data_IF_825496518522
#
_entry.id   IF_825496518522
#
_cell.length_a   1.000
_cell.length_b   1.000
_cell.length_c   1.000
_cell.angle_alpha   90.00
_cell.angle_beta   90.00
_cell.angle_gamma   90.00
#
_symmetry.space_group_name_H-M   'P 1'
#
loop_
_entity.id
_entity.type
_entity.pdbx_description
1 polymer ?
#
# COMPACT_ATOMS: atom_id res chain seq x y z
N UNK A 1 11.22 15.03 23.90
CA UNK A 1 10.64 14.05 23.90
C UNK A 1 10.21 12.98 22.90
N UNK A 2 11.39 11.78 22.81
CA UNK A 2 11.65 11.15 22.06
C UNK A 2 10.76 9.82 22.23
N UNK A 3 9.12 9.94 22.69
CA UNK A 3 8.29 8.63 22.66
C UNK A 3 7.51 8.35 21.65
N UNK A 4 8.09 8.82 20.19
CA UNK A 4 6.94 8.73 19.29
C UNK A 4 7.05 7.57 18.28
N UNK A 5 8.88 7.02 18.00
CA UNK A 5 9.51 6.63 17.17
C UNK A 5 8.96 5.17 17.54
N UNK A 6 9.15 4.51 19.07
CA UNK A 6 9.05 3.09 18.48
C UNK A 6 6.97 2.62 18.56
N UNK A 7 5.92 4.05 19.10
CA UNK A 7 4.75 3.30 18.35
C UNK A 7 4.80 3.26 16.89
N UNK A 8 5.18 4.65 16.24
CA UNK A 8 5.31 4.04 14.91
C UNK A 8 5.94 2.99 14.11
N UNK A 9 6.94 2.58 14.66
CA UNK A 9 7.65 1.14 14.24
C UNK A 9 6.85 0.40 14.35
N UNK A 10 6.28 0.28 15.56
CA UNK A 10 5.49 -0.94 15.84
C UNK A 10 3.97 -1.33 14.85
N UNK A 11 3.50 -0.01 14.71
CA UNK A 11 2.37 0.20 13.54
C UNK A 11 2.78 -0.16 12.10
N UNK A 12 4.25 0.32 11.86
CA UNK A 12 4.46 -0.08 10.53
C UNK A 12 5.00 -1.50 10.37
N UNK A 13 5.90 -2.39 11.37
CA UNK A 13 5.84 -4.07 11.46
C UNK A 13 4.28 -4.97 11.47
N UNK A 14 3.25 -3.75 11.80
CA UNK A 14 1.68 -4.58 12.15
C UNK A 14 1.27 -4.55 10.72
N UNK A 15 1.95 -3.37 10.37
CA UNK A 15 0.84 -3.37 8.59
C UNK A 15 1.56 -3.95 7.57
N UNK A 16 2.97 -4.08 7.85
CA UNK A 16 3.34 -5.15 6.88
C UNK A 16 3.38 -6.32 7.00
N UNK A 17 3.22 -7.07 8.61
CA UNK A 17 2.56 -8.27 8.28
C UNK A 17 1.09 -8.32 8.36
N UNK A 18 0.52 -7.70 8.37
CA UNK A 18 -1.41 -7.35 8.37
C UNK A 18 -1.75 -7.72 6.62
N UNK A 19 -0.90 -6.92 5.74
CA UNK A 19 -1.59 -6.62 4.31
C UNK A 19 -0.81 -8.00 3.62
N UNK A 20 -0.11 -8.72 3.80
CA UNK A 20 1.11 -9.92 3.51
C UNK A 20 -0.08 -10.77 4.13
N UNK A 21 -1.17 -11.33 4.84
CA UNK A 21 -1.61 -12.31 5.49
C UNK A 21 -2.88 -12.28 4.32
N UNK A 22 -3.33 -11.52 3.71
CA UNK A 22 -4.32 -11.77 2.40
C UNK A 22 -4.13 -12.23 0.82
N UNK A 23 -2.56 -12.22 0.95
CA UNK A 23 -1.85 -12.12 -0.01
C UNK A 23 -2.25 -13.39 -0.91
N UNK A 24 -2.25 -14.93 -0.27
CA UNK A 24 -2.28 -16.11 -1.12
C UNK A 24 -3.67 -16.39 -1.48
N UNK A 25 -4.58 -15.58 -1.09
CA UNK A 25 -6.36 -15.58 -1.75
C UNK A 25 -6.54 -14.56 -3.04
N UNK A 26 -6.11 -13.49 -2.73
CA UNK A 26 -5.92 -12.49 -3.76
C UNK A 26 -5.28 -12.56 -5.02
N UNK A 27 -4.39 -13.85 -4.77
CA UNK A 27 -3.58 -13.88 -5.95
C UNK A 27 -4.25 -15.07 -6.46
N UNK A 28 -4.84 -16.17 -5.85
CA UNK A 28 -5.92 -17.71 -5.70
C UNK A 28 -7.16 -16.95 -6.60
N UNK A 29 -7.48 -16.15 -6.60
CA UNK A 29 -8.54 -15.41 -7.13
C UNK A 29 -8.14 -13.81 -8.65
N UNK A 30 -7.03 -13.71 -8.92
CA UNK A 30 -6.37 -13.67 -9.99
C UNK A 30 -6.98 -11.89 -9.68
N UNK A 31 -6.88 -11.73 -8.65
CA UNK A 31 -7.05 -9.75 -8.34
C UNK A 31 -5.64 -8.98 -8.58
N UNK A 32 -5.09 -9.05 -9.65
CA UNK A 32 -3.80 -8.52 -10.07
C UNK A 32 -3.37 -7.49 -9.42
N UNK A 33 -4.41 -6.40 -9.50
CA UNK A 33 -4.49 -4.86 -8.88
C UNK A 33 -4.55 -5.14 -6.99
N UNK A 34 -5.31 -5.93 -6.83
CA UNK A 34 -5.27 -5.90 -5.42
C UNK A 34 -3.79 -6.73 -4.70
N UNK A 35 -3.29 -7.79 -5.55
CA UNK A 35 -1.42 -8.11 -5.36
C UNK A 35 -0.76 -7.10 -5.49
N UNK A 36 -0.69 -5.92 -6.60
CA UNK A 36 0.14 -4.96 -6.29
C UNK A 36 -0.27 -4.12 -5.44
N UNK A 37 -1.49 -3.87 -5.34
CA UNK A 37 -1.61 -3.01 -3.88
C UNK A 37 -0.92 -3.36 -2.07
N UNK A 38 -1.26 -4.94 -2.11
CA UNK A 38 -0.32 -5.29 -1.15
C UNK A 38 1.20 -5.23 -0.97
N UNK A 39 1.64 -5.64 -2.41
CA UNK A 39 3.07 -5.31 -2.74
C UNK A 39 3.55 -4.09 -2.53
N UNK A 40 3.46 -3.00 -2.90
CA UNK A 40 3.42 -1.45 -2.79
C UNK A 40 3.18 -1.14 -0.87
N UNK A 41 2.14 -1.70 -0.39
CA UNK A 41 1.93 -1.06 0.67
C UNK A 41 2.68 -1.63 2.00
N UNK A 42 2.87 -3.19 1.54
CA UNK A 42 4.06 -4.26 2.30
C UNK A 42 5.42 -3.54 1.82
N UNK A 43 5.84 -2.89 0.89
CA UNK A 43 7.14 -2.45 0.68
C UNK A 43 6.97 -1.02 1.52
N UNK A 44 5.79 -0.21 1.34
CA UNK A 44 6.20 0.90 2.07
C UNK A 44 6.20 0.76 3.77
N UNK A 45 5.25 0.23 4.00
CA UNK A 45 5.39 -0.11 5.49
C UNK A 45 6.61 -0.86 6.31
N UNK A 46 7.35 -1.68 5.52
CA UNK A 46 8.89 -2.14 5.34
C UNK A 46 10.11 -1.24 5.60
N UNK A 47 9.89 -0.46 4.67
CA UNK A 47 11.07 0.30 4.47
C UNK A 47 10.89 1.78 5.51
N UNK A 48 9.84 2.14 6.08
CA UNK A 48 9.08 3.06 7.24
C UNK A 48 9.59 2.38 8.69
N UNK A 49 9.47 1.35 8.38
CA UNK A 49 9.87 0.23 9.78
C UNK A 49 11.27 0.77 10.44
N UNK A 50 12.08 0.38 9.20
CA UNK A 50 14.00 0.40 8.50
C UNK A 50 14.04 1.66 9.42
N UNK A 51 13.27 2.99 8.67
CA UNK A 51 13.71 4.14 8.87
C UNK A 51 13.41 5.03 10.03
N UNK A 52 12.22 4.40 10.58
CA UNK A 52 12.04 4.94 12.03
C UNK A 52 13.09 4.35 13.28
N UNK A 53 13.50 2.96 12.91
CA UNK A 53 14.49 2.58 13.56
C UNK A 53 15.81 3.02 13.37
N UNK A 54 16.48 2.98 12.35
CA UNK A 54 17.92 3.21 12.06
C UNK A 54 18.25 4.81 12.48
N UNK A 55 17.17 5.77 12.10
CA UNK A 55 17.30 7.15 12.05
C UNK A 55 16.46 7.41 13.67
N UNK A 56 16.26 6.70 14.99
CA UNK A 56 15.86 7.46 16.14
C UNK A 56 16.59 7.99 16.59
N UNK A 57 16.53 9.34 16.89
CA UNK A 57 17.84 10.20 17.46
C UNK A 57 18.97 10.36 16.75
N UNK A 58 19.02 10.36 15.69
CA UNK A 58 20.24 10.31 14.57
C UNK A 58 19.85 10.85 13.14
N UNK A 59 21.11 11.35 12.79
CA UNK A 59 21.34 11.52 11.49
C UNK A 59 22.71 11.64 10.64
N UNK A 60 23.42 10.61 11.65
CA UNK A 60 24.81 10.18 11.16
C UNK A 60 24.57 9.13 10.80
N UNK A 61 24.00 8.18 11.22
CA UNK A 61 24.22 6.54 10.97
C UNK A 61 24.59 6.62 9.45
N UNK A 62 25.46 5.23 8.99
CA UNK A 62 26.17 5.76 7.98
C UNK A 62 25.46 4.15 7.22
N UNK A 63 24.30 4.41 6.45
CA UNK A 63 23.58 3.25 5.85
C UNK A 63 23.06 3.45 4.57
N UNK A 64 24.01 4.39 3.51
CA UNK A 64 23.45 5.21 2.82
C UNK A 64 22.79 4.43 1.56
N UNK A 65 22.90 2.80 1.39
CA UNK A 65 22.39 2.19 0.28
C UNK A 65 20.83 2.39 0.75
N UNK A 66 20.41 2.36 1.68
CA UNK A 66 19.17 1.79 2.73
C UNK A 66 18.17 3.55 1.96
N UNK A 67 18.85 3.87 2.49
CA UNK A 67 18.16 5.53 2.31
C UNK A 67 17.92 5.41 0.50
N UNK A 68 18.89 5.34 -0.45
CA UNK A 68 18.68 5.23 -1.69
C UNK A 68 17.20 4.11 -2.05
N UNK A 69 17.32 2.88 -1.84
CA UNK A 69 16.52 1.96 -1.71
C UNK A 69 14.68 2.70 -1.16
N UNK A 70 15.04 3.45 0.03
CA UNK A 70 13.71 3.81 0.63
C UNK A 70 13.09 4.68 -0.19
N UNK A 71 14.01 5.60 -0.54
CA UNK A 71 13.51 7.03 -1.48
C UNK A 71 12.51 6.77 -2.50
N UNK A 72 13.43 5.73 -3.33
CA UNK A 72 13.07 5.07 -4.40
C UNK A 72 11.46 4.41 -4.00
N UNK A 73 11.48 3.70 -3.57
CA UNK A 73 10.35 2.78 -2.56
C UNK A 73 9.22 4.37 -2.29
N UNK A 74 9.55 5.05 -1.48
CA UNK A 74 8.36 6.34 -1.35
C UNK A 74 7.95 6.53 -2.78
N UNK A 75 8.57 7.12 -4.11
CA UNK A 75 8.28 7.75 -4.79
C UNK A 75 7.81 7.00 -5.48
N UNK A 76 8.17 5.56 -5.56
CA UNK A 76 7.24 4.35 -6.30
C UNK A 76 5.62 4.04 -5.53
N UNK A 77 5.51 3.97 -4.37
CA UNK A 77 4.56 4.46 -3.50
C UNK A 77 3.88 5.30 -3.88
N UNK A 78 3.93 6.46 -4.05
CA UNK A 78 2.85 7.39 -4.00
C UNK A 78 2.34 7.44 -5.33
N UNK A 79 2.54 6.98 -6.27
CA UNK A 79 1.75 6.17 -7.65
C UNK A 79 1.58 5.15 -7.91
N UNK A 80 2.07 4.12 -7.03
CA UNK A 80 2.10 2.31 -7.25
C UNK A 80 0.61 2.29 -6.34
N UNK A 81 0.28 2.86 -5.47
CA UNK A 81 -1.26 2.07 -4.33
C UNK A 81 -2.14 3.00 -5.30
N UNK A 82 -2.05 4.53 -5.98
CA UNK A 82 -3.19 4.84 -6.52
C UNK A 82 -3.36 3.87 -8.12
N UNK A 83 -2.37 3.69 -8.97
CA UNK A 83 -2.52 2.76 -9.79
C UNK A 83 -3.43 1.61 -9.40
N UNK A 84 -2.98 0.76 -8.67
CA UNK A 84 -3.03 -0.25 -8.11
C UNK A 84 -4.77 -0.15 -7.47
N UNK A 85 -5.19 0.86 -7.16
CA UNK A 85 -6.61 1.46 -7.06
C UNK A 85 -7.10 1.46 -8.03
N UNK A 86 -6.64 2.30 -8.89
CA UNK A 86 -7.27 2.10 -10.07
C UNK A 86 -7.72 0.79 -11.48
N UNK A 87 -6.54 0.18 -10.76
CA UNK A 87 -6.57 -1.01 -11.93
C UNK A 87 -8.18 -1.69 -11.06
N UNK A 88 -8.04 -1.84 -9.54
CA UNK A 88 -9.05 -2.36 -9.12
C UNK A 88 -10.26 -2.34 -9.98
N UNK A 89 -10.53 -0.76 -9.40
CA UNK A 89 -11.88 -0.62 -10.19
C UNK A 89 -11.94 -0.80 -11.31
N UNK A 90 -11.32 -0.72 -12.50
CA UNK A 90 -11.35 -0.93 -13.97
C UNK A 90 -11.71 -2.33 -14.27
N UNK A 91 -11.31 -3.36 -13.31
CA UNK A 91 -11.68 -4.70 -13.51
C UNK A 91 -12.90 -4.61 -12.98
N UNK A 92 -13.49 -4.24 -12.03
CA UNK A 92 -14.64 -4.21 -11.50
C UNK A 92 -15.86 -3.35 -12.45
N UNK A 93 -15.30 -2.29 -13.42
CA UNK A 93 -16.37 -1.80 -14.34
C UNK A 93 -16.23 -3.12 -15.31
N UNK A 94 -15.41 -3.56 -15.74
CA UNK A 94 -15.02 -4.45 -17.13
C UNK A 94 -16.18 -5.76 -16.84
N UNK A 95 -15.70 -6.63 -15.32
CA UNK A 95 -17.08 -7.43 -15.20
C UNK A 95 -18.92 -6.99 -14.64
N UNK A 96 -18.60 -5.74 -14.68
CA UNK A 96 -19.82 -5.52 -14.55
C UNK A 96 -20.55 -5.05 -16.40
N UNK A 97 -19.85 -4.24 -17.41
CA UNK A 97 -20.24 -4.86 -18.39
C UNK A 97 -20.06 -6.10 -19.60
N UNK A 98 -19.65 -6.89 -19.00
CA UNK A 98 -18.89 -8.01 -19.69
C UNK A 98 -19.47 -9.38 -19.03
N UNK A 99 -20.19 -9.84 -20.09
CA UNK A 99 -21.02 -11.17 -20.00
C UNK A 99 -19.50 -12.56 -18.98
N UNK A 100 -20.10 -12.75 -18.33
CA UNK A 100 -19.21 -14.19 -17.51
C UNK A 100 -18.32 -14.95 -18.92
N UNK A 101 -18.75 -15.46 -19.60
CA UNK A 101 -18.71 -16.01 -21.10
C UNK A 101 -17.12 -16.03 -21.24
N UNK A 102 -17.59 -14.48 -21.74
CA UNK A 102 -16.62 -13.75 -22.54
C UNK A 102 -15.30 -13.29 -21.78
N UNK A 103 -15.23 -12.88 -20.61
CA UNK A 103 -14.61 -12.60 -19.39
C UNK A 103 -13.68 -14.15 -19.05
N UNK A 104 -14.30 -15.20 -18.66
CA UNK A 104 -13.67 -16.37 -18.50
C UNK A 104 -12.43 -16.63 -19.36
N UNK A 105 -12.26 -16.47 -20.43
CA UNK A 105 -11.52 -17.12 -21.60
C UNK A 105 -10.29 -16.86 -21.13
N UNK A 106 -9.38 -17.88 -21.11
CA UNK A 106 -7.50 -17.66 -21.26
C UNK A 106 -6.91 -16.70 -21.57
N UNK A 107 -7.61 -16.06 -23.11
CA UNK A 107 -6.96 -14.90 -23.72
C UNK A 107 -6.81 -13.65 -23.26
N UNK A 108 -8.81 -13.51 -22.48
CA UNK A 108 -9.04 -12.44 -21.77
C UNK A 108 -8.03 -12.31 -20.94
N UNK A 109 -7.96 -13.57 -19.70
CA UNK A 109 -7.34 -13.18 -18.93
C UNK A 109 -5.89 -13.30 -18.69
N UNK A 110 -5.32 -13.57 -19.54
CA UNK A 110 -3.90 -12.98 -19.96
C UNK A 110 -3.47 -11.84 -20.25
N UNK A 111 -4.16 -11.64 -21.25
CA UNK A 111 -4.26 -9.98 -21.29
C UNK A 111 -4.13 -9.03 -20.54
N UNK A 112 -5.83 -9.53 -19.54
CA UNK A 112 -5.72 -8.41 -17.97
C UNK A 112 -4.57 -8.61 -17.36
N UNK A 113 -3.44 -9.52 -16.59
CA UNK A 113 -2.91 -9.49 -16.19
C UNK A 113 -1.45 -9.05 -16.96
N UNK A 114 -1.43 -8.98 -17.90
CA UNK A 114 -0.64 -8.27 -18.47
C UNK A 114 -0.51 -6.52 -18.50
N UNK A 115 -1.84 -5.80 -19.02
CA UNK A 115 -2.08 -4.34 -19.11
C UNK A 115 -2.07 -4.50 -17.54
N UNK A 116 -2.52 -4.73 -16.71
CA UNK A 116 -2.82 -4.49 -14.95
C UNK A 116 -1.46 -4.31 -14.49
N UNK A 117 -0.77 -5.46 -14.78
CA UNK A 117 1.07 -5.69 -14.19
C UNK A 117 1.74 -4.44 -14.95
N UNK A 118 1.33 -4.04 -16.12
CA UNK A 118 1.92 -3.08 -16.65
C UNK A 118 1.61 -1.41 -16.27
N UNK A 119 0.44 -1.53 -15.85
CA UNK A 119 0.00 -0.41 -14.81
C UNK A 119 0.50 -0.08 -13.89
N UNK A 120 0.31 -1.38 -12.82
CA UNK A 120 0.75 -1.15 -11.33
C UNK A 120 2.53 -1.69 -11.33
N UNK A 121 3.03 -2.01 -11.89
CA UNK A 121 4.34 -2.15 -11.96
C UNK A 121 5.65 -1.65 -13.00
N UNK A 122 5.42 -1.43 -14.45
CA UNK A 122 6.27 -0.65 -14.99
C UNK A 122 6.10 1.02 -14.67
N UNK A 123 4.38 1.10 -15.02
CA UNK A 123 4.46 2.41 -14.59
C UNK A 123 4.91 3.24 -13.46
N UNK A 124 5.10 2.65 -12.55
CA UNK A 124 5.93 3.26 -10.98
C UNK A 124 7.56 3.06 -11.43
N UNK A 125 7.89 2.25 -11.93
CA UNK A 125 8.96 1.65 -12.55
C UNK A 125 9.73 3.21 -13.20
N UNK A 126 8.81 3.28 -14.61
CA UNK A 126 9.19 4.84 -15.04
C UNK A 126 9.38 6.07 -14.45
N UNK A 127 8.21 6.19 -13.27
CA UNK A 127 7.93 7.61 -12.48
C UNK A 127 9.17 7.66 -11.72
N UNK A 128 9.66 6.80 -11.58
CA UNK A 128 11.02 6.68 -10.35
C UNK A 128 12.13 7.24 -11.26
N UNK A 129 12.65 5.96 -12.73
CA UNK A 129 13.30 6.71 -13.79
C UNK A 129 13.73 8.07 -14.15
N UNK A 130 12.12 8.21 -14.34
CA UNK A 130 11.88 10.06 -14.51
C UNK A 130 12.15 11.14 -13.06
N UNK A 131 11.94 10.91 -12.38
CA UNK A 131 11.94 11.26 -10.90
C UNK A 131 13.01 11.29 -10.70
N UNK A 132 14.28 10.44 -10.97
CA UNK A 132 15.87 10.29 -10.54
C UNK A 132 16.23 11.75 -11.02
N UNK A 133 15.45 12.12 -12.38
CA UNK A 133 16.43 13.23 -13.29
C UNK A 133 15.74 14.24 -12.98
N UNK A 134 14.82 14.47 -12.12
CA UNK A 134 14.24 15.58 -11.35
C UNK A 134 14.84 16.00 -9.82
N UNK A 135 15.95 14.79 -9.44
CA UNK A 135 16.50 15.15 -8.22
C UNK A 135 17.54 16.58 -8.21
N UNK A 136 17.33 17.11 -6.89
CA UNK A 136 18.34 18.38 -6.83
C UNK A 136 19.79 17.51 -6.13
N UNK A 137 19.18 16.79 -5.10
CA UNK A 137 20.49 16.19 -3.97
C UNK A 137 20.18 14.55 -3.86
N UNK A 138 21.22 14.11 -3.52
CA UNK A 138 21.20 12.50 -3.38
C UNK A 138 19.67 12.38 -2.81
N UNK A 139 19.58 12.45 -1.17
CA UNK A 139 18.64 12.28 -0.44
C UNK A 139 18.68 13.59 0.68
N UNK A 140 17.72 13.69 1.58
CA UNK A 140 17.76 14.55 2.57
C UNK A 140 17.52 13.63 4.12
N UNK A 141 18.22 13.75 4.97
CA UNK A 141 17.44 13.00 5.98
C UNK A 141 17.18 13.74 7.04
N UNK A 142 15.72 13.19 7.62
CA UNK A 142 15.34 13.88 9.00
C UNK A 142 15.49 13.18 9.88
N UNK A 143 15.39 13.81 11.17
CA UNK A 143 15.47 13.30 12.33
C UNK A 143 14.01 12.80 12.85
N UNK A 144 14.36 10.98 13.20
CA UNK A 144 13.38 10.63 13.76
C UNK A 144 12.61 10.19 12.70
N UNK A 145 12.37 10.45 11.53
CA UNK A 145 11.78 10.41 10.24
C UNK A 145 12.22 8.92 9.72
N UNK A 146 13.32 9.91 8.87
CA UNK A 146 14.39 8.86 8.19
C UNK A 146 14.75 9.58 6.68
N UNK A 147 14.90 8.81 5.77
CA UNK A 147 14.97 9.03 4.62
C UNK A 147 14.43 9.90 3.60
N UNK A 148 14.10 10.80 3.09
CA UNK A 148 13.39 11.80 2.02
C UNK A 148 14.11 12.51 1.17
N UNK A 149 13.23 11.94 -0.23
CA UNK A 149 13.67 12.25 -1.84
C UNK A 149 13.74 13.93 -1.60
N UNK A 150 14.40 14.68 -2.56
CA UNK A 150 15.02 15.65 -2.53
C UNK A 150 15.28 16.26 -4.06
N UNK A 151 13.58 16.66 -4.09
CA UNK A 151 13.57 17.33 -5.34
C UNK A 151 13.90 18.52 -5.90
N UNK A 152 13.94 18.85 -7.06
CA UNK A 152 14.23 20.24 -7.77
C UNK A 152 13.03 21.06 -7.47
N UNK A 153 13.33 22.18 -7.19
CA UNK A 153 12.08 23.39 -6.97
C UNK A 153 11.89 23.76 -8.66
N UNK A 154 11.46 22.71 -9.41
CA UNK A 154 11.15 23.40 -11.66
C UNK A 154 10.16 23.07 -11.29
N UNK A 155 9.45 23.74 -11.98
CA UNK A 155 8.06 23.32 -12.17
C UNK A 155 7.52 22.00 -13.38
N UNK A 156 8.46 21.13 -13.88
CA UNK A 156 8.37 19.80 -14.63
C UNK A 156 8.18 18.59 -13.31
N UNK A 157 9.45 19.06 -12.50
CA UNK A 157 8.84 17.84 -10.96
C UNK A 157 7.72 18.20 -10.71
N UNK A 158 7.34 19.89 -10.15
CA UNK A 158 6.00 19.58 -9.88
C UNK A 158 4.91 18.98 -10.38
N UNK A 159 5.30 19.38 -12.15
CA UNK A 159 4.12 18.46 -12.95
C UNK A 159 4.03 16.81 -12.77
N UNK A 160 5.65 16.41 -12.70
CA UNK A 160 5.46 14.92 -12.61
C UNK A 160 5.16 14.24 -11.38
N UNK A 161 5.64 14.91 -10.24
CA UNK A 161 5.35 14.60 -9.11
C UNK A 161 3.51 14.38 -8.39
N UNK A 162 2.71 15.40 -8.90
CA UNK A 162 1.44 15.72 -8.84
C UNK A 162 0.15 15.10 -9.80
N UNK A 163 1.18 15.52 -10.67
CA UNK A 163 0.10 14.91 -11.73
C UNK A 163 -0.45 13.02 -12.40
N UNK A 164 0.64 12.82 -11.81
CA UNK A 164 0.88 11.36 -12.06
C UNK A 164 -0.76 10.68 -11.07
N UNK A 165 -0.02 10.94 -9.43
CA UNK A 165 -0.54 10.48 -8.34
C UNK A 165 -2.58 10.49 -8.52
N UNK A 166 -2.39 12.08 -9.23
CA UNK A 166 -3.98 12.85 -8.76
C UNK A 166 -4.91 12.08 -10.77
N UNK A 167 -3.85 11.92 -11.52
CA UNK A 167 -4.67 11.48 -12.82
C UNK A 167 -4.71 10.16 -12.47
N UNK A 168 -4.03 9.31 -11.74
CA UNK A 168 -4.81 7.92 -11.38
C UNK A 168 -5.60 7.81 -10.54
N UNK A 169 -5.61 8.48 -9.41
CA UNK A 169 -6.88 8.53 -8.54
C UNK A 169 -7.87 9.23 -9.17
N UNK A 170 -7.98 9.99 -10.12
CA UNK A 170 -9.40 10.67 -10.76
C UNK A 170 -9.81 9.69 -11.54
N UNK A 171 -8.75 8.66 -11.97
CA UNK A 171 -9.28 7.62 -13.01
C UNK A 171 -9.71 6.35 -12.41
N UNK A 172 -9.36 6.23 -11.02
CA UNK A 172 -9.94 5.77 -10.30
C UNK A 172 -11.56 6.00 -9.81
N UNK A 173 -11.75 6.98 -9.41
CA UNK A 173 -12.87 7.30 -9.39
C UNK A 173 -13.78 7.30 -10.10
N UNK A 174 -13.17 7.74 -11.50
CA UNK A 174 -14.54 7.36 -12.32
C UNK A 174 -14.63 5.85 -12.65
N UNK A 175 -13.81 4.94 -12.61
CA UNK A 175 -14.49 3.85 -12.54
C UNK A 175 -14.94 3.30 -11.79
N UNK A 176 -14.60 3.83 -10.46
CA UNK A 176 -15.23 3.15 -9.44
C UNK A 176 -16.68 3.66 -9.65
N UNK A 177 -17.35 5.09 -10.48
CA UNK A 177 -18.31 5.82 -10.52
C UNK A 177 -19.44 4.92 -11.52
N UNK A 178 -18.59 4.71 -12.74
CA UNK A 178 -19.04 3.81 -13.84
C UNK A 178 -19.62 2.39 -13.56
N UNK A 179 -18.86 1.67 -12.53
CA UNK A 179 -18.72 0.24 -11.71
C UNK A 179 -20.36 0.55 -11.16
N UNK A 180 -20.19 1.28 -10.18
CA UNK A 180 -21.89 1.56 -9.89
C UNK A 180 -22.80 1.93 -10.67
N UNK A 181 -22.66 3.05 -11.63
CA UNK A 181 -23.57 3.47 -12.50
C UNK A 181 -24.40 1.76 -13.18
N UNK A 182 -22.98 1.04 -13.58
CA UNK A 182 -23.41 0.39 -14.84
C UNK A 182 -24.44 -0.84 -14.35
N UNK A 183 -24.06 -1.61 -12.75
CA UNK A 183 -24.65 -2.39 -11.88
C UNK A 183 -25.65 -1.88 -11.25
N UNK A 184 -25.70 -0.49 -10.82
CA UNK A 184 -27.32 -0.21 -10.74
C UNK A 184 -28.34 -0.11 -11.74
N UNK A 185 -27.70 -0.12 -13.27
CA UNK A 185 -28.68 -0.46 -14.70
C UNK A 185 -29.30 -1.31 -14.91
N UNK A 186 -28.30 -2.42 -14.55
CA UNK A 186 -28.12 -4.11 -14.71
C UNK A 186 -29.15 -4.76 -13.65
N UNK A 187 -29.89 -4.06 -13.29
CA UNK A 187 -31.07 -4.01 -12.32
C UNK A 187 -31.73 -5.47 -12.05
N UNK A 188 -32.65 -6.44 -12.99
CA UNK A 188 -33.22 -7.14 -13.13
C UNK A 188 -32.41 -8.45 -12.11
N UNK A 189 -31.20 -8.99 -11.81
CA UNK A 189 -30.72 -9.47 -10.53
C UNK A 189 -29.42 -9.40 -10.72
N UNK A 190 -28.93 -8.01 -9.62
CA UNK A 190 -27.65 -8.08 -9.39
C UNK A 190 -27.09 -9.58 -8.82
N UNK A 191 -27.50 -10.56 -8.11
CA UNK A 191 -27.47 -11.75 -8.01
C UNK A 191 -27.16 -12.83 -8.98
N UNK A 192 -27.71 -12.45 -10.51
CA UNK A 192 -27.39 -12.99 -11.48
C UNK A 192 -26.52 -12.45 -12.26
N UNK A 193 -26.30 -11.42 -12.53
CA UNK A 193 -25.09 -10.86 -13.00
C UNK A 193 -23.76 -11.25 -11.97
N UNK A 194 -23.59 -11.56 -10.60
CA UNK A 194 -22.40 -12.17 -10.25
C UNK A 194 -22.78 -13.78 -10.15
N UNK A 195 -23.87 -14.14 -10.32
CA UNK A 195 -24.09 -15.66 -10.15
C UNK A 195 -23.23 -16.17 -11.19
N UNK A 196 -22.73 -16.38 -12.33
CA UNK A 196 -21.65 -16.46 -13.73
C UNK A 196 -20.43 -16.07 -13.16
N UNK A 197 -20.36 -15.17 -11.92
CA UNK A 197 -18.69 -14.90 -11.74
C UNK A 197 -18.31 -15.77 -11.10
N UNK A 198 -17.72 -16.83 -10.60
CA UNK A 198 -17.31 -17.96 -9.50
C UNK A 198 -16.12 -17.34 -8.58
N UNK A 199 -15.89 -15.96 -9.07
CA UNK A 199 -14.56 -15.43 -8.59
C UNK A 199 -14.90 -14.17 -7.64
N UNK A 200 -16.23 -13.51 -7.93
CA UNK A 200 -16.71 -12.37 -7.31
C UNK A 200 -17.97 -12.74 -6.51
N UNK A 201 -18.38 -12.14 -5.50
CA UNK A 201 -19.13 -12.56 -4.55
C UNK A 201 -19.04 -10.89 -4.51
N UNK A 202 -21.04 -10.54 -4.13
CA UNK A 202 -21.61 -9.26 -3.22
C UNK A 202 -20.77 -8.74 -2.50
N UNK A 203 -20.16 -9.61 -1.56
CA UNK A 203 -19.45 -9.24 -0.09
C UNK A 203 -17.56 -8.91 -0.94
N UNK A 204 -17.47 -9.35 -1.43
CA UNK A 204 -16.14 -8.97 -2.08
C UNK A 204 -16.42 -7.75 -3.01
N UNK A 205 -17.23 -7.30 -4.09
CA UNK A 205 -17.14 -6.15 -4.57
C UNK A 205 -17.30 -4.97 -3.93
N UNK A 206 -17.77 -5.37 -2.74
CA UNK A 206 -18.43 -3.86 -1.72
C UNK A 206 -17.26 -3.32 -1.44
N UNK A 207 -16.50 -4.43 -0.72
CA UNK A 207 -15.35 -4.44 -0.01
C UNK A 207 -13.86 -3.79 -1.26
N UNK A 208 -13.79 -4.19 -2.11
CA UNK A 208 -13.33 -3.66 -3.33
C UNK A 208 -13.42 -2.18 -3.67
N UNK A 209 -14.54 -2.16 -3.70
CA UNK A 209 -14.57 -0.44 -3.90
C UNK A 209 -14.47 0.58 -2.73
N UNK A 210 -15.44 -0.30 -1.23
CA UNK A 210 -14.77 0.18 -0.47
C UNK A 210 -13.66 0.38 0.23
N UNK A 211 -12.60 -0.66 -0.20
CA UNK A 211 -11.32 -0.12 -0.30
C UNK A 211 -10.43 1.10 -1.33
N UNK A 212 -11.12 1.22 -2.44
CA UNK A 212 -10.63 1.67 -3.32
C UNK A 212 -10.97 3.35 -2.88
N UNK A 213 -12.48 3.53 -2.37
CA UNK A 213 -12.98 4.85 -2.45
C UNK A 213 -12.28 5.38 -1.30
N UNK A 214 -11.96 4.46 -0.03
CA UNK A 214 -11.01 4.80 1.44
C UNK A 214 -9.85 5.25 0.71
N UNK A 215 -8.60 4.69 -0.38
CA UNK A 215 -7.91 4.81 -0.50
C UNK A 215 -7.68 6.62 -0.88
N UNK A 216 -8.54 6.78 -2.06
CA UNK A 216 -9.02 7.98 -2.85
C UNK A 216 -9.22 8.72 -1.38
N UNK A 217 -9.84 8.71 -0.84
CA UNK A 217 -10.08 9.96 0.69
C UNK A 217 -9.10 10.35 1.38
N UNK A 218 -7.99 9.20 1.44
CA UNK A 218 -7.08 9.26 2.27
C UNK A 218 -5.85 9.65 1.69
N UNK A 219 -5.19 9.48 0.20
CA UNK A 219 -4.29 10.03 -0.42
C UNK A 219 -4.75 11.30 -1.08
N UNK A 220 -5.80 11.80 -1.90
CA UNK A 220 -6.42 12.93 -2.18
C UNK A 220 -5.94 14.35 -1.20
N UNK A 221 -6.01 14.79 -0.07
CA UNK A 221 -6.08 15.59 1.08
C UNK A 221 -4.06 15.25 1.00
N UNK A 222 -3.66 14.21 0.82
CA UNK A 222 -2.05 14.19 1.18
C UNK A 222 -1.93 15.00 0.44
N UNK A 223 -2.14 14.23 -0.90
CA UNK A 223 -1.12 15.19 -2.29
C UNK A 223 -1.61 16.72 -2.38
N UNK A 224 -2.17 17.02 -2.16
CA UNK A 224 -2.53 18.89 -1.67
C UNK A 224 -1.65 19.14 -0.68
N UNK A 225 -2.06 18.44 0.62
CA UNK A 225 -0.94 19.21 1.83
C UNK A 225 0.62 19.45 1.42
N UNK A 226 1.42 17.72 0.45
CA UNK A 226 2.54 17.62 -0.04
C UNK A 226 2.56 18.97 -0.63
N UNK A 227 1.91 19.45 -1.52
CA UNK A 227 2.33 20.34 -2.24
C UNK A 227 2.83 21.84 -1.58
N UNK A 228 2.01 22.10 -0.77
CA UNK A 228 2.78 22.89 0.71
C UNK A 228 3.54 22.84 1.53
N UNK A 229 3.65 21.33 2.02
CA UNK A 229 4.62 21.08 2.78
C UNK A 229 6.25 21.36 1.85
N UNK A 230 6.05 20.88 0.58
CA UNK A 230 7.23 20.41 -0.39
C UNK A 230 8.22 21.75 -0.52
N UNK A 231 7.59 23.19 -0.89
CA UNK A 231 7.68 24.13 -1.08
C UNK A 231 8.49 24.47 0.35
N UNK A 232 7.83 24.18 1.27
CA UNK A 232 8.64 24.94 2.70
C UNK A 232 9.66 23.94 2.69
N UNK A 233 9.91 22.95 2.63
CA UNK A 233 10.95 21.96 3.15
C UNK A 233 12.47 22.44 1.80
N UNK A 234 11.94 22.68 0.54
CA UNK A 234 12.47 23.07 -0.26
C UNK A 234 13.69 24.01 0.16
N UNK A 235 12.68 25.04 0.56
CA UNK A 235 13.60 26.25 1.08
C UNK A 235 14.20 26.21 2.32
N UNK A 236 13.55 25.39 3.27
CA UNK A 236 14.54 24.90 4.36
C UNK A 236 16.31 24.30 4.55
N UNK A 237 16.09 23.15 2.83
CA UNK A 237 17.14 22.29 2.73
C UNK A 237 18.11 23.38 2.23
N UNK A 238 17.60 24.20 0.94
CA UNK A 238 18.72 25.60 0.32
C UNK A 238 19.52 26.37 1.34
N UNK A 239 18.50 26.47 2.68
CA UNK A 239 18.85 27.25 3.50
C UNK A 239 20.46 26.25 4.83
N UNK A 240 20.01 25.21 4.56
CA UNK A 240 20.94 24.20 5.58
C UNK A 240 22.01 23.34 4.64
N UNK A 241 21.73 23.65 3.48
CA UNK A 241 22.81 22.85 2.77
C UNK A 241 23.89 24.23 1.84
N UNK A 242 23.70 25.23 2.12
CA UNK A 242 24.12 27.02 1.74
C UNK A 242 23.35 27.04 -0.04
N UNK A 243 22.94 28.14 0.00
CA UNK A 243 22.53 28.85 -0.97
C UNK A 243 23.68 28.62 -2.40
N UNK A 244 24.66 28.32 -2.11
CA UNK A 244 25.85 28.56 -3.13
C UNK A 244 26.29 26.70 -3.58
N UNK A 245 25.41 25.94 -2.65
CA UNK A 245 26.01 24.81 -3.19
C UNK A 245 25.81 24.22 -5.12
N UNK A 246 26.45 24.32 -5.35
CA UNK A 246 25.69 24.15 -7.54
C UNK A 246 25.47 22.60 -7.35
N UNK A 247 25.02 22.54 -8.59
CA UNK A 247 23.38 21.13 -8.04
C UNK A 247 24.70 20.22 -8.27
N UNK A 248 24.74 19.33 -6.86
CA UNK A 248 26.10 18.24 -6.77
C UNK A 248 24.86 17.30 -6.26
N UNK A 249 24.75 16.22 -6.81
CA UNK A 249 24.03 15.03 -6.86
C UNK A 249 24.21 14.13 -5.28
N UNK A 250 25.78 13.88 -5.36
CA UNK A 250 26.34 13.63 -4.55
C UNK A 250 26.19 14.31 -2.71
N UNK A 251 25.54 15.58 -2.52
CA UNK A 251 25.25 15.94 -1.26
C UNK A 251 24.24 15.43 -0.29
N UNK A 252 24.22 15.19 0.82
CA UNK A 252 23.09 14.50 1.40
C UNK A 252 22.94 15.95 2.73
N UNK A 253 21.60 15.85 2.41
CA UNK A 253 21.63 17.21 3.63
C UNK A 253 20.55 16.00 4.57
N UNK A 254 21.01 17.03 5.74
CA UNK A 254 21.14 16.55 7.43
C UNK A 254 20.06 17.39 8.13
N UNK A 255 18.72 17.12 8.20
CA UNK A 255 18.14 18.13 8.93
C UNK A 255 17.07 17.56 10.36
N UNK A 256 17.81 18.47 11.47
CA UNK A 256 17.36 17.69 13.16
C UNK A 256 16.04 17.96 12.76
N UNK A 257 15.43 17.56 13.89
CA UNK A 257 13.70 17.55 14.29
C UNK A 257 13.62 19.26 14.79
N UNK A 258 13.94 19.91 15.18
CA UNK A 258 14.11 21.30 15.55
C UNK A 258 14.14 22.07 14.28
N UNK A 259 14.33 21.57 13.19
CA UNK A 259 14.31 22.28 11.97
C UNK A 259 12.75 22.25 11.22
N UNK A 260 12.89 20.41 10.86
CA UNK A 260 11.98 20.04 9.72
C UNK A 260 10.88 20.14 10.48
N UNK A 261 10.64 20.20 12.17
CA UNK A 261 9.29 19.90 12.69
C UNK A 261 8.88 21.92 12.99
N UNK A 262 9.48 22.61 12.73
CA UNK A 262 9.35 23.87 13.24
C UNK A 262 8.39 24.93 12.66
N UNK A 263 8.22 24.14 11.18
CA UNK A 263 7.07 24.49 10.86
C UNK A 263 5.25 23.57 10.84
N UNK A 264 4.70 24.00 11.12
CA UNK A 264 3.26 23.33 11.80
C UNK A 264 2.61 22.22 10.65
N UNK A 265 2.88 22.86 9.09
CA UNK A 265 2.66 22.82 7.96
C UNK A 265 3.43 21.64 7.37
N UNK A 266 4.81 21.91 7.80
CA UNK A 266 5.85 20.82 7.49
C UNK A 266 5.58 19.32 7.46
N UNK A 267 5.62 19.86 9.18
CA UNK A 267 5.52 18.93 10.51
C UNK A 267 4.10 18.07 10.08
N UNK A 268 3.27 18.48 9.80
CA UNK A 268 1.93 18.02 9.80
C UNK A 268 2.00 16.67 8.13
N UNK A 269 2.51 17.28 7.52
CA UNK A 269 2.89 16.45 5.83
C UNK A 269 3.48 15.40 6.19
N UNK A 270 4.50 15.89 7.04
CA UNK A 270 5.58 14.50 6.71
C UNK A 270 5.10 13.63 7.80
N UNK A 271 4.84 13.88 9.07
CA UNK A 271 3.98 12.83 9.67
C UNK A 271 2.69 12.23 9.08
N UNK A 272 1.57 12.93 8.33
CA UNK A 272 0.67 12.29 7.35
C UNK A 272 0.88 11.36 6.52
N UNK A 273 2.30 11.97 5.85
CA UNK A 273 2.60 11.22 4.95
C UNK A 273 3.78 9.78 5.10
N UNK A 274 3.70 10.00 6.19
CA UNK A 274 4.92 8.82 7.25
C UNK A 274 3.64 7.91 7.18
N UNK A 275 2.58 7.83 7.99
CA UNK A 275 1.45 6.96 8.67
C UNK A 275 0.03 6.90 7.97
N UNK A 276 0.46 7.50 6.28
CA UNK A 276 -0.43 7.14 5.49
C UNK A 276 -0.68 5.05 5.17
N UNK A 277 0.56 4.93 4.95
CA UNK A 277 1.15 3.58 4.75
C UNK A 277 0.66 2.48 5.73
N UNK A 278 0.93 2.50 7.20
CA UNK A 278 0.50 1.85 7.67
C UNK A 278 -1.05 1.70 7.85
N UNK A 279 -1.72 2.89 8.24
CA UNK A 279 -3.29 3.05 8.08
C UNK A 279 -4.00 2.68 6.71
N UNK A 280 -3.88 2.91 5.21
CA UNK A 280 -4.03 1.95 4.14
C UNK A 280 -3.98 0.39 4.45
N UNK A 281 -2.80 -0.62 5.47
CA UNK A 281 -2.44 -1.10 5.14
C UNK A 281 -3.54 -1.71 6.25
N UNK A 282 -3.78 -1.56 7.53
CA UNK A 282 -5.25 -1.96 8.70
C UNK A 282 -6.31 -1.67 8.06
N UNK A 283 -6.72 -0.71 7.03
CA UNK A 283 -7.74 -1.16 6.46
C UNK A 283 -7.75 -1.64 5.35
N UNK A 284 -6.77 -1.84 4.87
CA UNK A 284 -6.54 -3.32 3.86
C UNK A 284 -6.81 -4.56 4.50
N UNK A 285 -6.34 -5.16 5.46
CA UNK A 285 -6.63 -5.92 6.49
C UNK A 285 -8.03 -6.02 6.95
N UNK A 286 -8.74 -4.88 7.46
CA UNK A 286 -9.77 -4.82 8.17
C UNK A 286 -11.03 -5.39 6.97
N UNK A 287 -10.91 -4.56 5.51
CA UNK A 287 -11.41 -4.84 4.54
C UNK A 287 -11.52 -6.71 4.01
N UNK A 288 -10.60 -7.04 4.10
CA UNK A 288 -9.98 -8.52 3.92
C UNK A 288 -9.49 -9.67 4.13
N UNK A 289 -9.04 -9.15 5.77
CA UNK A 289 -8.46 -10.06 6.49
C UNK A 289 -9.15 -10.28 7.35
N UNK A 290 -10.39 -9.97 7.77
CA UNK A 290 -11.48 -10.06 8.72
C UNK A 290 -12.84 -10.61 8.33
N UNK A 291 -12.84 -10.93 6.65
CA UNK A 291 -13.83 -11.68 5.57
C UNK A 291 -13.81 -12.75 6.21
N UNK A 292 -15.40 -13.35 6.15
CA UNK A 292 -15.79 -14.70 6.14
C UNK A 292 -15.52 -15.84 5.28
N UNK A 293 -14.65 -15.32 3.88
CA UNK A 293 -14.07 -16.44 3.03
C UNK A 293 -12.17 -15.92 3.88
N UNK A 294 -11.65 -15.36 4.16
CA UNK A 294 -10.81 -15.32 5.24
C UNK A 294 -10.59 -16.22 6.35
N UNK A 295 -11.94 -16.00 7.36
CA UNK A 295 -11.60 -17.26 8.27
C UNK A 295 -11.99 -18.39 8.06
N UNK A 296 -12.53 -18.76 6.91
CA UNK A 296 -12.38 -20.01 6.42
C UNK A 296 -10.89 -20.27 6.02
N UNK A 297 -10.03 -19.83 5.48
CA UNK A 297 -8.98 -20.00 5.21
C UNK A 297 -8.20 -20.24 6.40
N UNK A 298 -7.95 -19.29 7.50
CA UNK A 298 -7.41 -19.44 8.83
C UNK A 298 -8.10 -20.75 8.96
N UNK A 299 -9.48 -20.67 9.34
CA UNK A 299 -9.62 -22.49 9.94
C UNK A 299 -8.86 -23.37 9.01
N UNK A 300 -8.63 -23.32 8.18
CA UNK A 300 -8.33 -24.73 7.02
C UNK A 300 -6.60 -24.61 7.61
N UNK A 301 -5.83 -23.31 7.89
CA UNK A 301 -4.69 -23.15 7.52
C UNK A 301 -4.38 -23.75 9.28
N UNK A 302 -4.95 -23.49 9.84
CA UNK A 302 -4.55 -23.92 11.50
C UNK A 302 -5.33 -25.16 11.76
N UNK A 303 -6.09 -26.30 10.91
CA UNK A 303 -6.27 -27.76 10.64
C UNK A 303 -5.01 -28.64 10.46
N UNK A 304 -4.16 -27.79 9.43
CA UNK A 304 -3.07 -28.17 8.86
C UNK A 304 -2.22 -27.99 9.83
N UNK A 305 -2.17 -26.79 10.32
CA UNK A 305 -0.46 -26.85 11.52
C UNK A 305 -0.44 -27.69 12.21
N UNK A 306 -1.82 -27.70 12.93
CA UNK A 306 -2.20 -27.97 14.28
C UNK A 306 -2.19 -30.03 13.49
N UNK A 307 -2.26 -30.13 12.69
CA UNK A 307 -2.12 -31.58 11.74
C UNK A 307 -0.78 -32.04 11.96
N UNK A 308 0.12 -31.11 11.31
CA UNK A 308 1.64 -31.29 11.14
C UNK A 308 2.26 -30.85 12.64
N UNK A 309 2.18 -30.21 13.62
CA UNK A 309 2.48 -30.49 15.09
C UNK A 309 2.05 -31.51 15.62
N UNK A 310 0.08 -32.55 15.81
CA UNK A 310 0.31 -33.25 16.03
C UNK A 310 1.24 -34.45 15.30
N UNK A 311 1.65 -34.54 14.17
CA UNK A 311 2.55 -35.57 13.61
C UNK A 311 3.98 -35.81 13.72
N UNK A 312 4.28 -34.37 14.46
CA UNK A 312 5.49 -33.71 15.02
C UNK A 312 5.65 -34.66 16.05
N UNK A 313 4.70 -34.29 17.20
CA UNK A 313 4.80 -34.80 18.05
C UNK A 313 4.00 -35.93 18.58
N UNK A 314 3.33 -37.05 17.44
CA UNK A 314 3.34 -38.26 17.75
C UNK A 314 4.85 -38.96 17.47
N UNK A 315 5.96 -38.29 16.69
CA UNK A 315 6.39 -39.07 16.08
C UNK A 315 7.93 -38.97 17.64
N UNK A 316 7.69 -38.28 18.91
CA UNK A 316 8.02 -37.46 19.87
C UNK A 316 7.35 -38.98 21.00
N UNK A 317 6.24 -39.61 20.53
CA UNK A 317 5.64 -40.19 21.52
C UNK A 317 4.57 -39.35 22.38
N UNK A 318 4.15 -38.63 21.79
CA UNK A 318 3.06 -37.87 22.52
C UNK A 318 1.53 -38.18 21.73
N UNK A 319 0.70 -38.78 22.92
CA UNK A 319 -0.71 -39.41 21.94
C UNK A 319 -1.61 -38.02 21.82
N UNK A 320 -2.35 -37.84 21.03
CA UNK A 320 -3.04 -37.07 20.31
C UNK A 320 -4.50 -37.10 21.74
N UNK A 321 -5.17 -36.34 22.46
CA UNK A 321 -6.31 -36.03 22.95
C UNK A 321 -7.41 -36.41 22.45
N UNK A 322 -8.17 -37.00 22.50
CA UNK A 322 -9.28 -37.38 21.24
C UNK A 322 -10.23 -36.20 22.21
N UNK A 323 -10.94 -35.67 20.98
CA UNK A 323 -11.79 -34.76 21.21
C UNK A 323 -12.99 -35.41 21.97
N UNK A 324 -13.74 -34.53 22.55
CA UNK A 324 -15.32 -34.91 23.81
C UNK A 324 -15.81 -35.43 22.77
N UNK A 325 -16.70 -36.97 23.18
CA UNK A 325 -17.59 -37.09 22.46
C UNK A 325 -18.54 -36.43 22.49
N UNK A 326 -19.28 -35.83 21.43
CA UNK A 326 -20.60 -35.79 21.39
C UNK A 326 -21.84 -36.24 21.65
N UNK A 327 -22.36 -36.45 22.72
CA UNK A 327 -23.06 -36.76 23.46
C UNK A 327 -22.84 -37.11 25.28
N UNK A 328 -21.82 -36.51 25.98
CA UNK A 328 -21.98 -36.00 27.03
C UNK A 328 -22.14 -35.16 27.69
N UNK A 329 -22.99 -34.67 27.46
CA UNK A 329 -24.33 -33.51 28.01
C UNK A 329 -24.24 -34.51 30.12
N UNK A 330 -23.56 -33.74 30.87
CA UNK A 330 -23.49 -33.99 32.22
C UNK A 330 -25.47 -33.77 32.70
N UNK A 331 -26.21 -34.56 32.88
CA UNK A 331 -27.36 -34.29 34.19
C UNK A 331 -26.23 -34.33 35.20
N UNK A 332 -26.32 -32.69 35.87
CA UNK A 332 -26.71 -32.33 37.34
C UNK A 332 -26.55 -31.16 37.46
#
# INVERSE_FOLDING_TARGET
MHSTVPFFSIFSLLGFAASLVPLYWQFEAWNVGAVWYIFWIALSCFTQYFNAILWAGNTTTSVHTLCEISIRVAMAVSVGLPASSMVINRRLYIFACMPPTVEATKSNKHRAVIVDSFICGLFPTLYIALQAASQRHRFTILEDVGCFPDLSDTLPTYFLSFTAPLLLSFGSAVYCALSVIEMSASRTNFAEALSGHRNLTPSRFLRLHGLALATLFLTLPLDLLNVAANATLTALVTRVSGDAAPFSFNVVARIPRALWAASESAHAAVELGRWIAPVCAILFFAFFGLAAEARTHYARGFTVLSNALWNTLARIGWVRPLPPLPGTAHPL
#
